data_IF_946363460270
#
_entry.id   IF_946363460270
#
_cell.length_a   1.000
_cell.length_b   1.000
_cell.length_c   1.000
_cell.angle_alpha   90.00
_cell.angle_beta   90.00
_cell.angle_gamma   90.00
#
_symmetry.space_group_name_H-M   'P 1'
#
loop_
_entity.id
_entity.type
_entity.pdbx_description
1 polymer ?
#
# COMPACT_ATOMS: atom_id res chain seq x y z
N UNK A 1 -3.73 22.42 2.38
CA UNK A 1 -5.37 21.99 2.74
C UNK A 1 -5.90 22.55 4.54
N UNK A 2 -6.97 23.53 4.18
CA UNK A 2 -7.64 23.77 5.75
C UNK A 2 -7.82 22.36 6.46
N UNK A 3 -8.09 22.74 7.88
CA UNK A 3 -7.69 22.15 9.18
C UNK A 3 -9.27 22.45 10.03
N UNK A 4 -10.07 23.10 9.49
CA UNK A 4 -10.83 24.27 10.18
C UNK A 4 -11.76 24.23 9.32
N UNK A 5 -13.65 24.38 9.54
CA UNK A 5 -13.58 23.27 10.27
C UNK A 5 -13.13 21.31 9.95
N UNK A 6 -13.69 20.74 10.68
CA UNK A 6 -12.94 19.39 10.62
C UNK A 6 -14.36 18.57 9.39
N UNK A 7 -13.75 17.73 8.38
CA UNK A 7 -14.91 16.89 7.81
C UNK A 7 -16.43 16.79 8.92
N UNK A 8 -17.40 16.92 8.52
CA UNK A 8 -18.98 16.37 8.84
C UNK A 8 -18.77 14.26 8.08
N UNK A 9 -18.46 14.32 7.02
CA UNK A 9 -18.42 12.76 6.49
C UNK A 9 -17.41 13.11 5.25
N UNK A 10 -16.54 11.93 5.56
CA UNK A 10 -15.64 11.47 4.63
C UNK A 10 -15.94 10.07 4.18
N UNK A 11 -16.00 9.96 3.03
CA UNK A 11 -16.34 8.33 2.43
C UNK A 11 -15.23 7.79 1.46
N UNK A 12 -15.05 6.71 1.89
CA UNK A 12 -13.27 5.82 1.18
C UNK A 12 -13.41 5.36 0.60
N UNK A 13 -13.53 5.06 -0.53
CA UNK A 13 -13.95 3.95 -1.49
C UNK A 13 -11.98 3.47 -2.47
N UNK A 14 -11.97 2.23 -2.59
CA UNK A 14 -10.65 1.62 -3.51
C UNK A 14 -11.52 1.23 -4.75
N UNK A 15 -11.28 1.64 -5.34
CA UNK A 15 -11.45 0.98 -7.04
C UNK A 15 -10.36 -0.07 -7.95
N UNK A 16 -10.83 -0.40 -8.10
CA UNK A 16 -9.88 -1.71 -9.00
C UNK A 16 -10.47 -1.91 -10.43
N UNK A 17 -9.24 -1.83 -11.03
CA UNK A 17 -9.54 -1.98 -12.86
C UNK A 17 -9.72 -3.68 -12.57
N UNK A 18 -10.84 -4.03 -13.10
CA UNK A 18 -10.92 -5.74 -13.27
C UNK A 18 -11.24 -5.62 -14.65
N UNK A 19 -10.72 -7.03 -15.44
CA UNK A 19 -11.33 -7.43 -16.76
C UNK A 19 -12.18 -8.73 -16.48
N UNK A 20 -12.79 -8.81 -17.12
CA UNK A 20 -13.90 -9.75 -16.29
C UNK A 20 -14.32 -10.36 -18.28
N UNK A 21 -13.97 -11.71 -18.75
CA UNK A 21 -14.92 -12.47 -19.97
C UNK A 21 -15.31 -13.79 -19.63
N UNK A 22 -16.30 -13.99 -20.09
CA UNK A 22 -16.92 -14.98 -20.00
C UNK A 22 -17.09 -15.73 -21.31
N UNK A 23 -17.29 -16.92 -21.03
CA UNK A 23 -16.91 -17.60 -22.55
C UNK A 23 -18.42 -18.26 -22.89
N UNK A 24 -19.18 -17.56 -24.12
CA UNK A 24 -20.45 -18.09 -24.60
C UNK A 24 -20.70 -19.23 -24.38
N UNK A 25 -19.75 -20.20 -24.60
CA UNK A 25 -20.30 -21.73 -24.97
C UNK A 25 -19.76 -22.39 -23.44
N UNK A 26 -19.16 -22.49 -22.47
CA UNK A 26 -19.10 -22.99 -21.30
C UNK A 26 -20.00 -22.16 -19.71
N UNK A 27 -20.45 -21.18 -20.23
CA UNK A 27 -20.27 -19.91 -19.18
C UNK A 27 -19.44 -19.78 -18.22
N UNK A 28 -18.20 -20.33 -18.26
CA UNK A 28 -16.87 -20.08 -17.22
C UNK A 28 -16.26 -18.37 -17.42
N UNK A 29 -16.23 -17.95 -16.29
CA UNK A 29 -15.70 -16.73 -16.41
C UNK A 29 -14.16 -16.73 -16.01
N UNK A 30 -13.73 -15.69 -16.52
CA UNK A 30 -12.05 -15.91 -16.74
C UNK A 30 -11.91 -13.89 -15.98
N UNK A 31 -10.98 -13.69 -14.91
CA UNK A 31 -11.37 -12.49 -14.32
C UNK A 31 -9.30 -12.17 -14.29
N UNK A 32 -8.93 -10.73 -14.87
CA UNK A 32 -7.44 -10.47 -14.71
C UNK A 32 -7.61 -9.04 -14.03
N UNK A 33 -6.68 -8.84 -12.83
CA UNK A 33 -6.50 -7.69 -12.09
C UNK A 33 -5.88 -6.69 -13.23
N UNK A 34 -5.67 -5.70 -13.04
CA UNK A 34 -4.97 -4.70 -14.00
C UNK A 34 -4.71 -3.71 -12.47
N UNK A 35 -3.27 -3.09 -13.15
CA UNK A 35 -2.55 -2.24 -12.10
C UNK A 35 -3.10 -1.09 -11.75
N UNK A 36 -4.33 -0.64 -12.26
CA UNK A 36 -5.02 0.53 -11.82
C UNK A 36 -5.71 0.59 -10.39
N UNK A 37 -5.31 0.34 -9.66
CA UNK A 37 -5.93 0.31 -8.38
C UNK A 37 -5.61 1.81 -7.26
N UNK A 38 -6.63 2.44 -7.31
CA UNK A 38 -6.52 3.58 -6.45
C UNK A 38 -7.47 4.32 -5.38
N UNK A 39 -7.31 5.08 -4.12
CA UNK A 39 -8.69 5.70 -3.52
C UNK A 39 -9.30 6.42 -3.76
N UNK A 40 -10.41 6.70 -3.63
CA UNK A 40 -11.53 7.85 -3.38
C UNK A 40 -12.14 8.22 -2.38
N UNK A 41 -12.06 9.38 -2.12
CA UNK A 41 -12.87 10.29 -1.44
C UNK A 41 -13.70 11.22 -1.97
N UNK A 42 -14.93 10.85 -0.92
CA UNK A 42 -15.95 12.46 -0.74
C UNK A 42 -16.28 12.88 0.56
N UNK A 43 -15.84 14.02 0.64
CA UNK A 43 -16.11 15.03 1.68
C UNK A 43 -17.07 15.70 1.60
N UNK A 44 -17.74 16.17 3.12
CA UNK A 44 -18.60 17.21 2.83
C UNK A 44 -18.06 17.80 4.45
N UNK A 45 -18.07 19.27 4.12
CA UNK A 45 -17.57 20.13 5.41
C UNK A 45 -18.78 20.12 6.48
N UNK A 46 -18.85 20.63 7.30
CA UNK A 46 -20.22 20.98 7.99
C UNK A 46 -20.64 22.62 7.88
N UNK A 47 -21.80 22.67 7.51
CA UNK A 47 -22.17 24.60 7.34
C UNK A 47 -21.48 25.44 8.27
N UNK A 48 -20.93 26.18 8.00
CA UNK A 48 -19.97 27.40 8.17
C UNK A 48 -19.66 28.42 7.63
N UNK A 49 -19.76 29.37 8.36
CA UNK A 49 -19.78 31.25 8.67
C UNK A 49 -18.68 31.51 7.03
N UNK A 50 -18.76 32.50 6.38
CA UNK A 50 -17.95 33.05 5.14
C UNK A 50 -16.74 32.92 5.91
N UNK A 51 -16.36 33.64 7.07
CA UNK A 51 -14.81 33.58 7.52
C UNK A 51 -14.10 31.78 7.53
N UNK A 52 -14.97 31.32 7.77
CA UNK A 52 -14.46 29.80 7.39
C UNK A 52 -14.18 29.15 6.00
N UNK A 53 -15.20 29.73 5.30
CA UNK A 53 -15.49 28.89 4.09
C UNK A 53 -14.86 29.76 2.88
N UNK A 54 -14.31 30.95 3.16
CA UNK A 54 -13.03 31.39 2.47
C UNK A 54 -11.32 30.58 2.22
N UNK A 55 -11.73 30.03 3.80
CA UNK A 55 -9.95 29.27 3.46
C UNK A 55 -10.59 27.85 2.94
N UNK A 56 -11.40 27.51 2.37
CA UNK A 56 -12.04 26.11 1.99
C UNK A 56 -11.94 26.27 0.18
N UNK A 57 -12.57 27.50 0.24
CA UNK A 57 -12.96 28.09 -1.21
C UNK A 57 -11.14 28.75 -1.60
N UNK A 58 -10.57 29.08 -1.32
CA UNK A 58 -9.51 29.85 -1.88
C UNK A 58 -8.49 27.91 -2.33
N UNK A 59 -8.38 27.21 -0.82
CA UNK A 59 -7.62 26.28 -1.28
C UNK A 59 -8.28 25.11 -2.74
N UNK A 60 -9.69 24.99 -2.84
CA UNK A 60 -10.06 24.03 -3.57
C UNK A 60 -10.29 24.98 -4.91
N UNK A 61 -9.72 26.67 -4.86
CA UNK A 61 -10.28 27.12 -6.19
C UNK A 61 -8.15 27.39 -6.74
N UNK A 62 -7.02 27.31 -5.84
CA UNK A 62 -5.80 26.83 -6.11
C UNK A 62 -5.45 25.86 -6.62
N UNK A 63 -5.87 24.47 -6.33
CA UNK A 63 -6.36 23.34 -6.81
C UNK A 63 -6.65 23.31 -8.39
N UNK A 64 -7.03 24.26 -9.28
CA UNK A 64 -6.91 24.58 -10.65
C UNK A 64 -8.08 23.00 -10.66
N UNK A 65 -9.30 22.68 -10.51
CA UNK A 65 -9.70 21.76 -11.27
C UNK A 65 -8.60 20.66 -10.71
N UNK A 66 -8.26 19.96 -11.73
CA UNK A 66 -8.05 18.26 -11.76
C UNK A 66 -6.05 18.55 -11.77
N UNK A 67 -5.79 19.45 -11.78
CA UNK A 67 -4.01 20.22 -12.40
C UNK A 67 -3.62 19.53 -11.24
N UNK A 68 -3.73 20.38 -10.29
CA UNK A 68 -2.81 20.31 -9.14
C UNK A 68 -3.47 19.45 -7.74
N UNK A 69 -2.33 18.73 -6.90
CA UNK A 69 -2.52 17.88 -6.09
C UNK A 69 -2.30 18.13 -4.57
N UNK A 70 -2.82 17.49 -3.79
CA UNK A 70 -2.98 17.82 -2.70
C UNK A 70 -2.42 16.48 -1.90
N UNK A 71 -2.05 16.57 -0.33
CA UNK A 71 -1.65 15.43 0.69
C UNK A 71 -3.57 15.25 1.62
N UNK A 72 -3.61 13.90 1.54
CA UNK A 72 -4.82 14.12 1.98
C UNK A 72 -4.93 12.58 2.82
N UNK A 73 -5.09 12.69 4.27
CA UNK A 73 -5.16 11.21 5.03
C UNK A 73 -7.10 11.24 5.15
N UNK A 74 -7.38 9.97 5.35
CA UNK A 74 -8.46 9.35 6.84
C UNK A 74 -8.44 9.90 7.58
N UNK A 75 -9.49 11.17 7.82
CA UNK A 75 -9.57 11.68 9.27
C UNK A 75 -9.93 11.28 10.30
N UNK A 76 -10.71 9.72 10.25
CA UNK A 76 -10.93 8.77 11.29
C UNK A 76 -9.85 7.89 11.39
N UNK A 77 -8.58 8.08 10.41
CA UNK A 77 -7.35 6.95 10.27
C UNK A 77 -6.04 7.40 10.68
N UNK A 78 -6.13 8.85 11.37
CA UNK A 78 -4.64 9.43 11.89
C UNK A 78 -3.70 9.16 12.24
N UNK A 79 -4.36 8.26 13.18
CA UNK A 79 -3.05 7.13 14.11
C UNK A 79 -3.63 5.58 13.97
N UNK A 80 -2.04 4.86 14.37
CA UNK A 80 -2.44 3.65 14.11
C UNK A 80 -3.52 2.96 15.33
N UNK A 81 -4.47 2.48 15.00
CA UNK A 81 -4.83 1.12 16.30
C UNK A 81 -3.87 0.13 17.36
N UNK A 82 -2.70 0.07 16.42
CA UNK A 82 -1.90 -0.58 17.35
C UNK A 82 -1.09 -0.08 18.52
N UNK A 83 0.03 -1.37 18.92
CA UNK A 83 0.47 -0.35 20.23
C UNK A 83 2.02 0.23 20.02
N UNK A 84 2.09 -0.10 18.67
CA UNK A 84 3.65 0.79 17.60
C UNK A 84 3.63 1.92 17.89
N UNK A 85 4.19 2.93 18.23
CA UNK A 85 4.61 3.85 18.60
C UNK A 85 5.22 4.96 17.93
N UNK A 86 6.26 4.64 17.24
CA UNK A 86 7.27 5.27 16.33
C UNK A 86 6.27 5.58 15.05
N UNK A 87 6.60 6.83 15.07
CA UNK A 87 5.68 7.35 13.40
C UNK A 87 5.74 6.94 12.21
N UNK A 88 7.28 5.94 12.21
CA UNK A 88 7.50 5.21 10.69
C UNK A 88 8.32 3.78 11.06
N UNK A 89 8.18 3.38 9.77
CA UNK A 89 9.02 1.92 9.67
C UNK A 89 10.09 2.51 8.70
N UNK A 90 11.16 1.76 7.79
CA UNK A 90 11.99 1.73 7.31
C UNK A 90 12.08 0.19 6.35
N UNK A 91 11.81 0.96 4.72
CA UNK A 91 11.59 -1.07 3.61
C UNK A 91 13.00 -1.50 3.93
N UNK A 92 12.60 -2.48 4.06
CA UNK A 92 14.34 -3.76 3.60
C UNK A 92 14.18 -4.74 2.63
N UNK A 93 14.99 -4.82 1.99
CA UNK A 93 15.01 -5.71 0.93
C UNK A 93 15.88 -7.01 1.39
N UNK A 94 15.21 -8.16 1.84
CA UNK A 94 15.71 -9.11 1.92
C UNK A 94 15.78 -10.10 0.98
N UNK A 95 15.20 -10.16 0.16
CA UNK A 95 15.54 -10.69 -0.93
C UNK A 95 15.57 -9.69 -2.07
N UNK A 96 16.41 -9.84 -2.89
CA UNK A 96 16.43 -9.12 -4.09
C UNK A 96 17.64 -10.03 -4.99
N UNK A 97 17.11 -11.03 -5.59
CA UNK A 97 18.03 -11.57 -6.59
C UNK A 97 17.49 -11.02 -8.31
N UNK A 98 17.88 -10.58 -9.13
CA UNK A 98 17.42 -10.13 -10.41
C UNK A 98 17.28 -10.96 -11.18
N UNK A 99 18.24 -12.21 -11.29
CA UNK A 99 18.67 -13.38 -12.09
C UNK A 99 19.20 -14.49 -11.13
N UNK A 100 18.35 -15.86 -11.16
CA UNK A 100 18.42 -16.79 -10.19
C UNK A 100 17.38 -18.10 -10.91
N UNK A 101 18.23 -18.97 -10.95
CA UNK A 101 17.60 -20.53 -11.19
C UNK A 101 16.66 -20.93 -10.43
N UNK A 102 14.89 -20.95 -10.42
CA UNK A 102 14.12 -21.72 -9.79
C UNK A 102 13.36 -23.07 -9.85
N UNK A 103 13.33 -23.63 -9.02
CA UNK A 103 12.17 -24.79 -9.06
C UNK A 103 11.27 -25.05 -8.05
N UNK A 104 10.09 -25.06 -8.28
CA UNK A 104 8.56 -24.85 -7.57
C UNK A 104 8.10 -26.45 -7.44
N UNK A 105 7.72 -27.02 -6.44
CA UNK A 105 7.45 -28.44 -6.01
C UNK A 105 5.92 -28.59 -4.67
N UNK A 106 4.74 -28.34 -5.07
CA UNK A 106 4.15 -28.19 -3.77
C UNK A 106 3.83 -26.83 -3.46
N UNK A 107 4.31 -26.63 -1.83
CA UNK A 107 4.27 -25.10 -1.58
C UNK A 107 5.86 -24.59 -1.29
N UNK A 108 7.14 -25.13 -1.64
CA UNK A 108 8.64 -25.20 -1.73
C UNK A 108 8.87 -24.32 -3.22
N UNK A 109 9.29 -23.48 -3.16
CA UNK A 109 10.70 -22.92 -3.81
C UNK A 109 12.01 -22.98 -3.78
N UNK A 110 12.68 -23.84 -4.37
CA UNK A 110 13.68 -23.95 -4.71
C UNK A 110 14.96 -23.05 -5.71
N UNK A 111 16.00 -22.67 -4.94
CA UNK A 111 16.82 -21.99 -5.75
C UNK A 111 18.25 -22.37 -5.81
N UNK A 112 18.85 -22.30 -6.97
CA UNK A 112 19.86 -22.81 -7.34
C UNK A 112 21.57 -21.87 -6.70
N UNK A 113 20.79 -20.84 -5.99
CA UNK A 113 22.01 -19.63 -5.61
C UNK A 113 21.47 -19.74 -3.80
N UNK A 114 22.22 -18.99 -2.98
CA UNK A 114 21.89 -18.49 -1.47
C UNK A 114 21.00 -17.06 -1.98
N UNK A 115 19.82 -17.26 -2.34
CA UNK A 115 18.59 -16.23 -2.63
C UNK A 115 18.10 -15.91 -0.97
N UNK A 116 17.58 -16.96 -0.43
CA UNK A 116 16.89 -16.33 0.99
C UNK A 116 17.69 -16.57 1.90
N UNK A 117 18.90 -15.71 2.38
CA UNK A 117 19.95 -16.41 3.44
C UNK A 117 19.49 -15.34 4.14
N UNK A 118 18.89 -13.99 3.71
CA UNK A 118 18.08 -12.73 4.79
C UNK A 118 16.20 -12.95 4.58
N UNK A 119 15.73 -14.01 4.06
CA UNK A 119 14.43 -14.29 4.28
C UNK A 119 14.14 -14.31 5.50
N UNK A 120 12.99 -14.04 6.05
CA UNK A 120 12.28 -14.29 7.25
C UNK A 120 10.99 -14.49 7.22
N UNK A 121 10.68 -16.03 8.37
CA UNK A 121 9.22 -16.41 8.09
C UNK A 121 7.99 -15.22 7.92
N UNK A 122 7.42 -15.39 7.26
CA UNK A 122 6.26 -13.48 7.03
C UNK A 122 6.39 -13.00 6.14
N UNK A 123 8.15 -12.94 5.36
CA UNK A 123 7.95 -11.80 4.68
C UNK A 123 7.38 -12.42 3.26
N UNK A 124 7.10 -11.54 2.60
CA UNK A 124 6.42 -11.58 1.12
C UNK A 124 7.47 -11.34 0.06
N UNK A 125 7.75 -12.31 -0.89
CA UNK A 125 8.48 -12.04 -2.03
C UNK A 125 7.58 -12.60 -3.66
N UNK A 126 7.88 -11.22 -4.39
CA UNK A 126 7.16 -11.23 -4.93
C UNK A 126 8.22 -12.37 -6.57
N UNK A 127 7.90 -13.29 -6.80
CA UNK A 127 8.54 -14.42 -8.08
C UNK A 127 7.92 -13.77 -9.77
N UNK A 128 9.17 -13.46 -10.65
CA UNK A 128 8.66 -13.15 -11.75
C UNK A 128 9.51 -13.98 -12.80
N UNK A 129 9.14 -14.23 -13.45
CA UNK A 129 10.21 -15.02 -14.93
C UNK A 129 9.90 -16.67 -14.24
N UNK A 130 9.28 -17.22 -13.73
CA UNK A 130 8.85 -18.52 -13.72
C UNK A 130 8.26 -18.65 -15.17
N UNK A 131 8.68 -19.92 -15.95
CA UNK A 131 7.71 -20.46 -16.80
C UNK A 131 6.41 -20.72 -17.23
N UNK A 132 6.26 -21.36 -15.88
CA UNK A 132 4.26 -21.29 -15.93
C UNK A 132 3.98 -19.88 -15.31
N UNK A 133 3.07 -19.27 -15.46
CA UNK A 133 3.01 -17.80 -15.12
C UNK A 133 1.93 -18.17 -13.84
N UNK A 134 1.64 -19.04 -13.27
CA UNK A 134 0.51 -19.68 -12.25
C UNK A 134 1.93 -19.43 -11.08
N UNK A 135 2.99 -19.83 -11.27
CA UNK A 135 4.01 -19.80 -9.82
C UNK A 135 4.86 -18.16 -9.74
N UNK A 136 4.24 -17.40 -11.09
CA UNK A 136 4.33 -15.56 -10.67
C UNK A 136 3.69 -14.87 -10.00
N UNK A 137 3.94 -14.19 -8.92
CA UNK A 137 3.50 -13.10 -8.24
C UNK A 137 3.98 -12.95 -6.77
N UNK A 138 3.40 -12.81 -5.82
CA UNK A 138 3.40 -12.29 -4.38
C UNK A 138 3.35 -13.91 -3.59
N UNK A 139 4.02 -14.00 -2.95
CA UNK A 139 4.03 -15.39 -2.19
C UNK A 139 4.31 -14.99 -0.39
N UNK A 140 3.75 -15.60 0.34
CA UNK A 140 4.26 -15.35 1.63
C UNK A 140 5.19 -16.45 2.29
N UNK A 141 6.44 -16.34 3.10
CA UNK A 141 7.30 -17.00 3.25
C UNK A 141 6.57 -17.94 4.89
N UNK A 142 6.19 -19.26 5.00
CA UNK A 142 5.90 -19.88 5.87
C UNK A 142 6.88 -20.22 6.95
N UNK A 143 7.97 -20.90 6.02
CA UNK A 143 9.27 -21.54 6.81
C UNK A 143 10.27 -21.06 5.53
N UNK A 144 11.52 -20.97 6.35
CA UNK A 144 13.13 -20.63 5.85
C UNK A 144 13.16 -22.10 6.36
N UNK A 145 13.84 -22.75 5.27
CA UNK A 145 14.75 -24.05 5.58
C UNK A 145 16.29 -24.10 5.23
N UNK A 146 16.23 -22.99 4.79
CA UNK A 146 17.79 -22.89 4.25
C UNK A 146 17.89 -21.31 3.37
N UNK A 147 19.23 -20.89 3.35
CA UNK A 147 19.61 -20.27 2.28
C UNK A 147 19.13 -19.92 0.53
N UNK A 148 18.56 -21.68 0.54
CA UNK A 148 18.27 -22.10 -0.78
C UNK A 148 16.76 -22.31 -1.10
N UNK A 149 16.07 -22.70 0.29
CA UNK A 149 14.68 -23.00 0.24
C UNK A 149 13.93 -22.09 1.03
N UNK A 150 12.75 -21.91 0.54
CA UNK A 150 11.67 -21.55 1.11
C UNK A 150 10.52 -22.22 0.96
N UNK A 151 9.65 -22.50 1.79
CA UNK A 151 8.02 -22.56 2.02
C UNK A 151 7.27 -21.72 1.82
N UNK A 152 6.10 -21.76 1.23
CA UNK A 152 4.93 -20.41 1.40
C UNK A 152 3.48 -20.98 1.21
N UNK A 153 2.63 -20.08 1.40
CA UNK A 153 1.31 -20.38 1.33
C UNK A 153 0.35 -20.37 0.06
N UNK A 154 1.27 -20.69 -0.81
CA UNK A 154 1.13 -21.47 -2.41
C UNK A 154 1.32 -22.30 -2.54
N UNK A 155 0.69 -22.70 -3.65
CA UNK A 155 0.72 -24.04 -4.13
C UNK A 155 1.09 -23.95 -5.74
N UNK A 156 2.48 -24.31 -6.04
CA UNK A 156 2.88 -24.52 -7.35
C UNK A 156 2.56 -25.32 -8.19
N UNK A 157 2.36 -24.83 -9.36
CA UNK A 157 2.68 -26.27 -10.44
C UNK A 157 3.97 -26.42 -10.66
N UNK A 158 4.87 -27.75 -10.28
CA UNK A 158 5.87 -28.05 -10.93
C UNK A 158 6.99 -28.20 -12.05
N UNK A 159 7.52 -27.14 -11.58
CA UNK A 159 8.66 -26.60 -12.65
C UNK A 159 10.06 -26.62 -12.06
N UNK A 160 11.03 -27.02 -12.50
CA UNK A 160 12.99 -27.41 -12.40
C UNK A 160 13.04 -26.65 -13.49
N UNK A 161 14.65 -25.92 -12.85
CA UNK A 161 15.51 -25.35 -13.33
C UNK A 161 15.28 -24.08 -14.19
N UNK A 162 13.97 -23.25 -13.64
CA UNK A 162 13.94 -21.85 -15.01
C UNK A 162 14.85 -21.28 -14.24
N UNK A 163 15.87 -20.57 -15.30
CA UNK A 163 16.80 -19.94 -15.11
C UNK A 163 16.46 -18.41 -15.40
N UNK A 164 16.66 -17.31 -14.81
CA UNK A 164 16.46 -15.73 -14.72
C UNK A 164 15.70 -15.23 -14.43
N UNK A 165 15.08 -15.86 -13.61
CA UNK A 165 13.95 -15.97 -12.67
C UNK A 165 14.34 -15.12 -11.90
N UNK A 166 13.53 -13.76 -10.83
CA UNK A 166 13.66 -12.69 -10.16
C UNK A 166 12.89 -13.00 -9.25
N UNK A 167 13.31 -13.22 -7.29
CA UNK A 167 12.69 -13.04 -6.28
C UNK A 167 13.15 -12.01 -5.59
N UNK A 168 12.25 -11.13 -5.62
CA UNK A 168 12.18 -9.79 -4.83
C UNK A 168 11.32 -9.73 -3.50
N UNK A 169 11.75 -8.77 -2.52
CA UNK A 169 10.85 -8.05 -1.52
C UNK A 169 10.86 -6.23 -2.01
N UNK A 170 9.83 -6.26 -1.12
CA UNK A 170 9.01 -4.66 -1.51
C UNK A 170 8.98 -4.04 -2.78
N UNK A 171 8.78 -4.87 -3.83
CA UNK A 171 8.92 -3.93 -5.42
C UNK A 171 7.37 -4.53 -5.95
N UNK A 172 7.08 -3.58 -6.87
CA UNK A 172 6.10 -3.25 -7.67
C UNK A 172 5.51 -4.58 -7.31
N UNK A 173 4.19 -4.98 -7.39
CA UNK A 173 3.22 -6.14 -7.20
C UNK A 173 3.07 -6.67 -5.96
N UNK A 174 3.92 -6.61 -4.90
CA UNK A 174 4.18 -7.14 -3.93
C UNK A 174 2.66 -6.34 -2.86
N UNK A 175 2.00 -7.31 -1.99
CA UNK A 175 0.75 -7.62 -1.12
C UNK A 175 1.53 -7.87 0.16
N UNK A 176 2.92 -7.01 0.74
CA UNK A 176 3.14 -7.77 2.06
C UNK A 176 4.50 -6.75 1.90
N UNK A 177 5.14 -6.49 3.01
CA UNK A 177 5.85 -5.24 3.55
C UNK A 177 6.98 -5.91 4.26
N UNK A 178 8.32 -5.56 3.71
CA UNK A 178 9.18 -6.03 4.78
C UNK A 178 9.86 -5.06 5.47
N UNK A 179 9.55 -4.61 6.68
CA UNK A 179 9.77 -3.40 7.16
C UNK A 179 10.74 -3.37 8.42
N UNK A 180 11.92 -2.72 8.61
CA UNK A 180 12.08 -2.73 9.61
C UNK A 180 11.98 -1.37 10.94
N UNK A 181 11.72 -1.94 12.44
CA UNK A 181 12.05 -0.82 13.16
C UNK A 181 12.82 0.58 13.09
N UNK A 182 12.69 0.99 13.80
CA UNK A 182 13.59 2.45 14.02
C UNK A 182 14.35 1.67 15.02
N UNK A 183 15.66 2.50 14.69
CA UNK A 183 16.54 2.02 16.23
C UNK A 183 15.99 2.59 17.43
N UNK A 184 16.07 2.08 18.73
CA UNK A 184 15.22 2.24 19.67
C UNK A 184 13.46 1.83 20.03
N UNK A 185 13.23 1.42 18.88
CA UNK A 185 11.51 1.68 18.66
C UNK A 185 11.45 0.39 19.89
N UNK A 186 10.17 0.63 20.59
CA UNK A 186 9.75 -0.35 21.56
C UNK A 186 9.09 -1.45 20.64
N UNK A 187 8.77 -2.89 21.19
CA UNK A 187 7.70 -3.79 21.04
C UNK A 187 6.34 -3.60 20.15
N UNK A 188 5.68 -3.69 19.54
CA UNK A 188 4.72 -3.19 19.34
C UNK A 188 4.30 -3.97 18.13
N UNK A 189 2.52 -3.57 17.85
CA UNK A 189 1.48 -4.27 16.94
C UNK A 189 1.11 -3.21 15.97
N UNK A 190 0.82 -3.50 14.39
CA UNK A 190 0.08 -3.01 13.78
C UNK A 190 -1.04 -3.52 13.12
N UNK A 191 -2.71 -3.18 12.96
CA UNK A 191 -3.35 -3.90 13.28
C UNK A 191 -4.24 -3.22 11.84
N UNK A 192 -5.05 -4.64 11.52
CA UNK A 192 -5.60 -4.64 10.34
C UNK A 192 -6.21 -3.54 10.16
N UNK A 193 -6.60 -2.80 9.42
CA UNK A 193 -7.63 -1.35 9.29
C UNK A 193 -6.34 -0.23 9.31
N UNK A 194 -5.35 -0.41 9.57
CA UNK A 194 -4.87 0.95 9.63
C UNK A 194 -3.98 1.35 8.27
N UNK A 195 -3.45 2.30 8.19
CA UNK A 195 -3.10 2.84 7.46
C UNK A 195 -1.41 3.28 6.78
N UNK A 196 -0.91 3.03 6.04
CA UNK A 196 0.37 3.63 5.95
C UNK A 196 0.24 4.04 4.94
N UNK A 197 1.49 5.33 4.79
CA UNK A 197 1.68 6.12 4.16
C UNK A 197 3.27 5.70 2.98
N UNK A 198 3.42 5.04 1.78
CA UNK A 198 4.51 4.56 1.54
C UNK A 198 5.03 5.97 0.60
N UNK A 199 6.73 6.00 0.79
CA UNK A 199 7.48 7.00 0.68
C UNK A 199 8.60 6.63 -0.13
N UNK A 200 9.28 7.08 -1.33
CA UNK A 200 10.41 6.77 -1.72
C UNK A 200 11.37 7.47 -1.47
N UNK A 201 11.31 7.65 -0.62
CA UNK A 201 12.68 8.93 0.50
C UNK A 201 12.81 8.29 2.02
N UNK A 202 13.89 8.54 2.18
CA UNK A 202 14.39 8.51 3.95
C UNK A 202 13.87 9.26 4.28
N UNK A 203 12.79 10.22 4.31
CA UNK A 203 12.09 11.22 5.28
C UNK A 203 11.01 11.08 5.31
N UNK A 204 10.09 11.72 6.62
CA UNK A 204 8.87 11.47 6.89
C UNK A 204 7.80 12.77 6.77
N UNK A 205 8.74 13.77 5.92
CA UNK A 205 8.31 14.99 5.16
C UNK A 205 7.94 14.83 3.27
N UNK A 206 8.20 13.70 2.98
CA UNK A 206 8.58 13.38 1.52
C UNK A 206 6.67 13.70 1.29
N UNK A 207 7.11 13.71 -0.11
CA UNK A 207 5.62 13.30 -1.06
C UNK A 207 5.32 11.69 -0.85
N UNK A 208 4.04 11.76 -0.59
CA UNK A 208 3.77 10.35 -0.63
C UNK A 208 3.49 9.55 -2.22
N UNK A 209 4.12 8.14 -2.28
CA UNK A 209 3.90 7.69 -3.44
C UNK A 209 2.82 7.28 -3.62
N UNK A 210 2.30 6.07 -2.41
CA UNK A 210 1.18 5.41 -2.30
C UNK A 210 0.79 5.55 -0.76
N UNK A 211 -0.86 5.34 -1.07
CA UNK A 211 -1.69 4.89 0.25
C UNK A 211 -2.16 3.62 0.21
N UNK A 212 -1.58 2.79 1.38
CA UNK A 212 -2.14 1.73 1.29
C UNK A 212 -3.09 1.13 2.49
N UNK A 213 -3.49 0.41 3.18
CA UNK A 213 -4.34 -0.23 4.29
C UNK A 213 -3.39 -1.42 4.79
N UNK A 214 -3.41 -1.75 6.09
CA UNK A 214 -2.88 -3.17 6.25
C UNK A 214 -3.80 -3.87 6.46
N UNK A 215 -3.61 -5.66 6.12
CA UNK A 215 -4.94 -6.60 5.70
C UNK A 215 -5.01 -7.63 6.81
N UNK A 216 -3.75 -7.75 7.50
CA UNK A 216 -3.84 -8.34 8.51
C UNK A 216 -3.10 -7.95 9.89
N UNK A 217 -2.93 -8.23 11.07
CA UNK A 217 -2.35 -7.82 12.17
C UNK A 217 -0.86 -8.26 12.16
N UNK A 218 0.23 -7.35 12.29
CA UNK A 218 1.11 -7.48 12.43
C UNK A 218 2.61 -7.16 13.73
N UNK A 219 2.72 -8.27 14.42
CA UNK A 219 3.75 -7.80 15.77
C UNK A 219 5.03 -7.57 15.41
N UNK A 220 5.88 -7.27 15.93
CA UNK A 220 7.47 -6.55 15.88
C UNK A 220 8.10 -7.94 16.55
N UNK A 221 8.68 -7.99 16.08
CA UNK A 221 9.68 -9.53 16.50
C UNK A 221 10.06 -9.28 17.27
N UNK A 222 10.18 -10.41 18.31
CA UNK A 222 10.35 -10.48 19.54
C UNK A 222 12.36 -10.13 19.97
N UNK A 223 12.97 -10.25 18.92
CA UNK A 223 14.60 -9.60 19.22
C UNK A 223 14.70 -8.97 18.91
N UNK A 224 15.94 -7.88 19.36
CA UNK A 224 16.65 -6.71 19.36
C UNK A 224 16.54 -5.88 18.78
N UNK A 225 15.91 -6.13 17.14
CA UNK A 225 15.29 -5.50 16.04
C UNK A 225 14.24 -4.44 16.09
N UNK A 226 13.62 -5.58 16.47
CA UNK A 226 12.26 -5.53 16.50
C UNK A 226 11.01 -4.86 15.55
N UNK A 227 11.45 -6.02 14.19
CA UNK A 227 11.33 -5.79 12.70
C UNK A 227 9.48 -6.66 12.50
N UNK A 228 9.40 -6.06 11.42
CA UNK A 228 8.32 -6.65 10.98
C UNK A 228 8.15 -7.40 9.65
N UNK A 229 7.92 -8.50 9.92
CA UNK A 229 8.12 -9.47 8.45
C UNK A 229 6.59 -9.38 8.03
N UNK A 230 6.68 -9.26 6.99
CA UNK A 230 5.36 -9.20 5.99
C UNK A 230 4.17 -8.55 6.17
N UNK A 231 4.14 -7.77 6.67
CA UNK A 231 2.91 -6.36 6.83
C UNK A 231 2.32 -6.87 5.66
N UNK A 232 1.02 -7.29 5.81
CA UNK A 232 0.37 -7.37 4.85
C UNK A 232 -0.44 -6.11 4.04
N UNK A 233 -0.50 -5.90 3.10
CA UNK A 233 -1.40 -4.53 2.61
C UNK A 233 -2.08 -4.40 1.27
N UNK A 234 -2.92 -3.94 1.22
CA UNK A 234 -3.65 -3.52 -0.36
C UNK A 234 -4.09 -2.06 -0.07
N UNK A 235 -3.78 -1.60 -1.38
CA UNK A 235 -3.73 -2.02 -2.41
C UNK A 235 -1.93 -2.64 -2.81
N UNK A 236 -1.46 -3.52 -3.43
CA UNK A 236 -0.23 -3.83 -3.82
C UNK A 236 0.71 -2.63 -4.31
N UNK A 237 1.94 -2.71 -3.68
CA UNK A 237 3.12 -1.80 -4.49
C UNK A 237 2.95 -1.48 -5.67
N UNK A 238 3.06 -0.25 -5.82
CA UNK A 238 2.77 0.28 -7.37
C UNK A 238 4.23 0.50 -7.48
N UNK A 239 4.74 0.89 -6.99
CA UNK A 239 6.77 0.68 -7.42
C UNK A 239 7.49 0.42 -6.44
N UNK A 240 8.82 -0.26 -6.71
CA UNK A 240 10.07 -1.24 -6.25
C UNK A 240 10.82 0.38 -5.01
N UNK A 241 10.42 -0.31 -3.82
CA UNK A 241 10.94 0.68 -2.76
C UNK A 241 12.65 0.01 -2.25
N UNK A 242 13.10 1.10 -2.16
CA UNK A 242 14.65 0.81 -1.71
C UNK A 242 14.98 0.51 -0.21
N UNK A 243 15.99 0.29 -0.38
CA UNK A 243 16.19 -0.15 1.52
C UNK A 243 16.19 1.39 2.39
N UNK A 244 15.58 1.56 3.25
CA UNK A 244 15.36 2.63 3.80
C UNK A 244 14.31 3.85 3.87
N UNK A 245 13.59 3.31 2.38
CA UNK A 245 12.31 4.36 2.23
C UNK A 245 11.02 4.07 3.13
N UNK A 246 10.38 4.91 3.60
CA UNK A 246 9.57 5.11 4.70
C UNK A 246 8.16 4.12 4.44
N UNK A 247 7.38 3.78 5.52
CA UNK A 247 6.44 3.49 5.55
C UNK A 247 6.15 4.15 6.72
N UNK A 248 5.18 5.52 6.61
CA UNK A 248 4.70 6.27 7.90
C UNK A 248 3.19 5.93 8.36
N UNK A 249 2.87 5.77 9.47
CA UNK A 249 1.35 5.22 10.03
C UNK A 249 0.81 6.33 11.01
N UNK A 250 1.41 7.73 11.33
CA UNK A 250 1.20 8.54 11.79
C UNK A 250 0.49 9.73 11.00
N UNK A 251 -0.67 9.90 11.05
CA UNK A 251 -1.36 11.23 10.29
C UNK A 251 -0.77 10.69 8.41
N UNK A 252 -0.93 9.28 8.15
CA UNK A 252 -0.77 8.78 7.15
C UNK A 252 -1.27 9.15 5.92
N UNK A 253 -0.81 9.87 4.68
CA UNK A 253 -1.52 10.54 3.84
C UNK A 253 -1.00 10.04 2.53
N UNK A 254 -2.04 9.72 1.42
CA UNK A 254 -2.19 9.90 0.10
C UNK A 254 -1.83 11.01 -0.65
N UNK A 255 -1.31 11.02 -2.32
CA UNK A 255 -1.24 11.91 -2.77
C UNK A 255 -2.61 12.19 -3.58
N UNK A 256 -3.08 13.38 -3.76
CA UNK A 256 -4.51 13.21 -4.18
C UNK A 256 -4.78 14.32 -5.30
N UNK A 257 -5.85 14.59 -6.32
CA UNK A 257 -6.21 15.68 -6.98
C UNK A 257 -7.95 15.49 -7.12
N UNK A 258 -8.41 16.73 -7.53
CA UNK A 258 -9.87 16.84 -7.72
C UNK A 258 -10.21 15.83 -8.48
N UNK A 259 -11.80 14.91 -8.27
CA UNK A 259 -11.88 14.43 -9.51
C UNK A 259 -12.81 15.39 -10.61
N UNK A 260 -13.10 16.43 -10.40
CA UNK A 260 -13.88 17.43 -11.45
C UNK A 260 -13.08 18.82 -11.48
N UNK A 261 -13.59 19.37 -12.55
CA UNK A 261 -12.51 20.75 -12.96
C UNK A 261 -13.94 21.52 -12.31
N UNK A 262 -14.76 21.48 -12.12
CA UNK A 262 -15.86 22.21 -11.36
C UNK A 262 -15.66 22.46 -9.86
N UNK A 263 -16.06 23.09 -9.14
CA UNK A 263 -15.84 23.47 -8.05
C UNK A 263 -17.10 24.28 -7.46
N UNK A 264 -18.13 24.25 -6.47
CA UNK A 264 -19.46 24.53 -6.22
C UNK A 264 -19.19 24.61 -4.60
N UNK A 265 -19.92 25.32 -4.09
CA UNK A 265 -20.40 25.81 -3.04
C UNK A 265 -22.05 26.15 -2.84
N UNK A 266 -22.51 25.96 -1.38
CA UNK A 266 -24.12 26.83 -1.71
C UNK A 266 -23.65 27.81 -0.57
N UNK A 267 -24.88 28.48 -0.44
CA UNK A 267 -24.63 29.77 0.56
C UNK A 267 -26.39 29.85 0.73
N UNK A 268 -26.58 29.54 1.81
CA UNK A 268 -28.28 29.86 2.72
C UNK A 268 -28.29 31.28 2.80
N UNK A 269 -29.13 31.91 3.15
CA UNK A 269 -30.47 33.01 3.49
C UNK A 269 -29.25 33.75 4.42
N UNK A 270 -28.76 33.06 5.25
CA UNK A 270 -28.05 33.49 6.74
C UNK A 270 -26.44 33.58 6.96
N UNK A 271 -26.41 33.75 5.31
CA UNK A 271 -24.47 33.18 5.04
C UNK A 271 -24.10 32.12 5.57
N UNK A 272 -24.39 30.86 5.77
CA UNK A 272 -23.73 29.54 5.66
C UNK A 272 -23.95 28.93 4.62
N UNK A 273 -22.44 28.83 4.64
CA UNK A 273 -22.12 27.82 3.30
C UNK A 273 -21.99 26.05 3.75
N UNK A 274 -22.46 25.50 2.46
CA UNK A 274 -21.55 24.16 2.46
C UNK A 274 -20.99 23.84 1.22
N UNK A 275 -20.04 23.14 1.66
CA UNK A 275 -18.85 22.82 0.84
C UNK A 275 -18.73 21.10 0.84
N UNK A 276 -18.68 20.55 -0.70
CA UNK A 276 -18.27 18.99 -0.74
C UNK A 276 -17.62 19.38 -1.69
N UNK A 277 -16.68 17.75 -1.90
CA UNK A 277 -15.76 17.83 -2.79
C UNK A 277 -15.49 16.22 -3.00
N UNK A 278 -15.06 15.71 -4.21
CA UNK A 278 -14.45 14.39 -4.39
C UNK A 278 -13.25 14.56 -5.13
N UNK A 279 -12.29 13.49 -4.35
CA UNK A 279 -10.71 13.29 -4.87
C UNK A 279 -10.42 12.18 -5.44
N UNK A 280 -9.52 12.12 -6.00
CA UNK A 280 -8.77 10.63 -6.47
C UNK A 280 -7.20 10.92 -6.17
N UNK A 281 -6.91 9.72 -5.43
CA UNK A 281 -5.63 9.36 -5.64
C UNK A 281 -4.70 9.51 -6.72
N UNK A 282 -3.43 10.31 -6.75
CA UNK A 282 -2.52 9.80 -8.21
C UNK A 282 -1.93 9.31 -8.20
N UNK A 283 -1.95 8.33 -9.65
CA UNK A 283 -1.67 7.27 -9.86
C UNK A 283 0.02 7.53 -10.27
#
# INVERSE_FOLDING_TARGET
>A
MPSTPNFVRSNWSLVRTVGTTTSPFTGKTKTQEFDGVYWTAEVSLPPMRRSQAVEWQSFLLELNGTVNHFKFADPDALTNTGTYSTGHLTSELRTNSSSVTLSFSGSTITAGASTFGSAKVGDFIVVTGATNEDNNGTHKITTVTSATVVVTTSTFTTESNTASCKVRTNVKGATGLSLLASTNAASGTIKKGDYLQIQSAANTTGTPTQLVMVTEDATATADGAKDFYGVAIQPKLRSDLATGHYAVFTNPKGTFRLISNEVSWSADRISNYGISFSCIEVI
#
